data_IF_939191269486
#
_entry.id   IF_939191269486
#
_cell.length_a   1.000
_cell.length_b   1.000
_cell.length_c   1.000
_cell.angle_alpha   90.00
_cell.angle_beta   90.00
_cell.angle_gamma   90.00
#
_symmetry.space_group_name_H-M   'P 1'
#
loop_
_entity.id
_entity.type
_entity.pdbx_description
1 polymer ?
#
# COMPACT_ATOMS: atom_id res chain seq x y z
N UNK A 1 -56.45 22.42 -34.57
CA UNK A 1 -56.06 22.85 -33.27
C UNK A 1 -56.49 22.32 -32.12
N UNK A 2 -55.78 21.75 -31.43
CA UNK A 2 -55.86 20.82 -30.10
C UNK A 2 -56.13 19.25 -30.49
N UNK A 3 -55.58 18.61 -29.94
CA UNK A 3 -55.90 17.27 -29.80
C UNK A 3 -55.82 16.51 -28.14
N UNK A 4 -56.84 15.66 -28.37
CA UNK A 4 -57.37 14.71 -27.26
C UNK A 4 -56.80 13.54 -27.37
N UNK A 5 -56.06 12.52 -26.57
CA UNK A 5 -55.95 11.64 -26.57
C UNK A 5 -56.53 10.86 -25.34
N UNK A 6 -56.92 9.97 -26.15
CA UNK A 6 -58.20 8.99 -25.13
C UNK A 6 -57.36 8.24 -23.96
N UNK A 7 -57.62 8.36 -22.77
CA UNK A 7 -57.04 7.90 -21.67
C UNK A 7 -57.87 6.33 -21.87
N UNK A 8 -57.02 5.04 -21.55
CA UNK A 8 -56.94 3.70 -21.56
C UNK A 8 -56.79 3.52 -19.97
N UNK A 9 -57.66 2.52 -19.03
CA UNK A 9 -57.39 2.36 -17.82
C UNK A 9 -55.95 1.97 -17.15
N UNK A 10 -55.69 2.27 -16.27
CA UNK A 10 -54.41 1.72 -15.38
C UNK A 10 -54.64 0.54 -14.67
N UNK A 11 -53.79 -0.99 -15.06
CA UNK A 11 -54.26 -2.21 -14.40
C UNK A 11 -53.74 -1.86 -12.86
N UNK A 12 -54.61 -2.40 -11.74
CA UNK A 12 -54.33 -2.57 -11.02
C UNK A 12 -53.14 -3.25 -10.29
N UNK A 13 -51.96 -2.85 -10.30
CA UNK A 13 -50.71 -3.45 -9.64
C UNK A 13 -51.08 -3.99 -7.97
N UNK A 14 -51.45 -5.17 -7.32
CA UNK A 14 -51.43 -5.19 -5.94
C UNK A 14 -49.93 -4.71 -5.59
N UNK A 15 -50.17 -4.54 -3.96
CA UNK A 15 -48.67 -3.98 -3.10
C UNK A 15 -48.13 -5.27 -2.76
N UNK A 16 -46.72 -5.68 -2.61
CA UNK A 16 -45.82 -6.44 -2.69
C UNK A 16 -46.08 -6.43 -0.85
N UNK A 17 -45.86 -7.64 -0.63
CA UNK A 17 -45.74 -7.52 1.40
C UNK A 17 -44.67 -7.33 1.80
N UNK A 18 -44.69 -6.48 2.89
CA UNK A 18 -43.74 -5.50 3.50
C UNK A 18 -42.81 -6.46 4.13
N UNK A 19 -41.82 -6.94 3.36
CA UNK A 19 -40.63 -7.97 4.44
C UNK A 19 -39.86 -6.96 5.29
N UNK A 20 -40.51 -6.75 6.33
CA UNK A 20 -39.88 -6.82 7.38
C UNK A 20 -38.21 -7.04 7.57
N UNK A 21 -37.28 -6.47 7.13
CA UNK A 21 -35.62 -6.84 7.24
C UNK A 21 -35.37 -6.36 8.61
N UNK A 22 -35.42 -7.81 9.32
CA UNK A 22 -34.68 -7.83 10.69
C UNK A 22 -33.61 -7.85 10.26
N UNK A 23 -32.41 -6.95 10.16
CA UNK A 23 -31.22 -6.86 9.84
C UNK A 23 -30.43 -7.31 10.75
N UNK A 24 -30.10 -8.52 10.33
CA UNK A 24 -28.75 -9.03 10.99
C UNK A 24 -27.27 -9.12 11.33
N UNK A 25 -26.89 -8.48 11.70
CA UNK A 25 -25.55 -7.59 11.52
C UNK A 25 -24.35 -8.37 10.96
N UNK A 26 -24.55 -9.53 10.84
CA UNK A 26 -23.55 -10.17 10.48
C UNK A 26 -23.46 -10.78 9.29
N UNK A 27 -22.05 -9.75 7.83
CA UNK A 27 -21.61 -9.98 6.90
C UNK A 27 -20.68 -10.41 6.87
N UNK A 28 -21.09 -11.88 5.96
CA UNK A 28 -20.82 -13.60 5.30
C UNK A 28 -19.05 -13.08 5.57
N UNK A 29 -18.33 -12.07 4.74
CA UNK A 29 -17.35 -11.87 4.33
C UNK A 29 -16.24 -12.17 5.43
N UNK A 30 -16.45 -12.21 6.69
CA UNK A 30 -15.76 -11.60 7.86
C UNK A 30 -14.64 -12.83 8.04
N UNK A 31 -14.69 -13.92 7.68
CA UNK A 31 -13.99 -14.79 7.77
C UNK A 31 -12.92 -15.11 6.92
N UNK A 32 -12.94 -14.51 5.62
CA UNK A 32 -11.78 -15.58 4.37
C UNK A 32 -11.08 -14.27 4.24
N UNK A 33 -11.23 -13.17 4.70
CA UNK A 33 -10.00 -11.98 4.40
C UNK A 33 -8.42 -12.29 4.87
N UNK A 34 -8.32 -13.08 5.87
CA UNK A 34 -6.99 -13.70 7.04
C UNK A 34 -6.04 -13.38 6.14
N UNK A 35 -6.29 -14.09 4.51
CA UNK A 35 -4.73 -15.15 3.79
C UNK A 35 -3.57 -14.09 4.41
N UNK A 36 -3.51 -12.47 4.58
CA UNK A 36 -2.51 -11.83 4.39
C UNK A 36 -1.96 -12.49 6.24
N UNK A 37 -2.54 -12.36 7.18
CA UNK A 37 -2.57 -13.18 8.33
C UNK A 37 -1.91 -14.02 8.27
N UNK A 38 -2.82 -15.35 7.69
CA UNK A 38 -2.01 -16.62 7.42
C UNK A 38 -1.07 -16.77 6.63
N UNK A 39 -0.57 -15.90 5.99
CA UNK A 39 0.82 -15.83 5.15
C UNK A 39 1.98 -15.74 6.20
N UNK A 40 1.61 -14.51 7.04
CA UNK A 40 2.03 -14.50 7.67
C UNK A 40 2.64 -15.66 9.24
N UNK A 41 1.66 -16.26 9.07
CA UNK A 41 1.45 -17.62 9.99
C UNK A 41 2.60 -18.81 10.44
N UNK A 42 2.98 -18.73 8.69
CA UNK A 42 3.79 -19.86 8.22
C UNK A 42 5.33 -19.95 8.66
N UNK A 43 5.75 -19.08 9.09
CA UNK A 43 7.09 -19.48 9.57
C UNK A 43 7.02 -19.39 11.38
N UNK A 44 7.93 -20.48 11.46
CA UNK A 44 8.15 -20.71 12.97
C UNK A 44 9.14 -20.28 13.62
N UNK A 45 8.78 -19.52 14.82
CA UNK A 45 9.96 -18.72 15.82
C UNK A 45 11.15 -19.74 15.70
N UNK A 46 11.97 -19.20 15.21
CA UNK A 46 13.14 -20.03 15.43
C UNK A 46 14.55 -18.63 15.38
N UNK A 47 15.00 -18.60 16.69
CA UNK A 47 16.29 -17.97 17.21
C UNK A 47 16.11 -16.35 16.61
N UNK A 48 15.30 -15.77 18.01
CA UNK A 48 15.79 -14.22 18.40
C UNK A 48 17.35 -14.70 19.13
N UNK A 49 18.31 -14.99 18.21
CA UNK A 49 20.24 -14.53 18.40
C UNK A 49 20.48 -14.78 16.98
N UNK A 50 20.42 -13.46 16.50
CA UNK A 50 21.41 -13.15 15.39
C UNK A 50 21.72 -11.42 15.86
N UNK A 51 22.15 -10.98 17.03
CA UNK A 51 22.75 -9.67 16.97
C UNK A 51 24.59 -10.39 17.67
N UNK A 52 25.45 -10.74 16.51
CA UNK A 52 26.53 -10.43 16.59
C UNK A 52 27.61 -10.17 15.23
N UNK A 53 27.72 -8.82 15.32
CA UNK A 53 28.44 -8.15 14.45
C UNK A 53 28.97 -7.32 13.67
N UNK A 54 28.17 -5.94 14.40
CA UNK A 54 28.81 -4.83 14.05
C UNK A 54 29.38 -3.80 15.40
N UNK A 55 30.52 -4.04 15.67
CA UNK A 55 31.12 -3.49 16.82
C UNK A 55 31.07 -1.92 16.20
N UNK A 56 30.31 -0.77 16.75
CA UNK A 56 29.69 0.84 16.48
C UNK A 56 31.01 1.39 17.79
N UNK A 57 31.27 2.40 17.30
CA UNK A 57 32.23 3.20 18.66
C UNK A 57 31.06 3.69 19.49
N UNK A 58 31.27 3.73 20.81
CA UNK A 58 30.56 4.41 21.40
C UNK A 58 29.87 5.58 21.20
N UNK A 59 30.74 6.50 20.84
CA UNK A 59 30.23 8.15 20.07
C UNK A 59 29.38 7.90 19.29
N UNK A 60 29.80 6.89 18.23
CA UNK A 60 28.61 6.33 16.88
C UNK A 60 27.27 5.96 17.79
N UNK A 61 27.10 5.40 18.66
CA UNK A 61 26.15 4.62 19.38
C UNK A 61 25.01 5.81 19.71
N UNK A 62 25.88 6.85 21.05
CA UNK A 62 25.40 7.93 21.33
C UNK A 62 24.33 8.81 20.40
N UNK A 63 25.04 9.30 19.25
CA UNK A 63 24.69 9.93 18.81
C UNK A 63 23.38 9.33 17.33
N UNK A 64 23.63 8.23 17.19
CA UNK A 64 22.83 7.66 16.63
C UNK A 64 21.04 7.49 17.76
N UNK A 65 21.64 7.41 18.98
CA UNK A 65 20.30 7.21 19.84
C UNK A 65 20.07 7.84 20.28
N UNK A 66 20.54 9.37 20.22
CA UNK A 66 20.18 10.84 19.85
C UNK A 66 19.40 11.38 18.31
N UNK A 67 19.37 10.64 17.56
CA UNK A 67 18.51 10.99 16.60
C UNK A 67 17.58 10.37 16.70
N UNK A 68 17.75 8.75 16.87
CA UNK A 68 16.20 8.16 16.68
C UNK A 68 15.65 8.75 17.47
N UNK A 69 15.61 9.27 18.97
CA UNK A 69 15.10 10.07 19.65
C UNK A 69 14.28 10.78 19.02
N UNK A 70 14.71 11.95 18.62
CA UNK A 70 13.88 13.25 17.55
C UNK A 70 13.53 12.65 16.26
N UNK A 71 13.46 11.80 15.97
CA UNK A 71 12.61 11.03 15.00
C UNK A 71 11.28 10.24 15.88
N UNK A 72 11.52 9.59 17.37
CA UNK A 72 10.29 9.01 17.80
C UNK A 72 9.33 10.72 18.21
N UNK A 73 10.28 12.16 18.59
CA UNK A 73 9.47 13.24 19.06
C UNK A 73 8.98 13.68 18.05
N UNK A 74 9.84 13.69 16.64
CA UNK A 74 9.21 14.28 15.52
C UNK A 74 7.25 13.54 15.28
N UNK A 75 7.40 12.18 15.10
CA UNK A 75 6.09 11.02 14.82
C UNK A 75 4.83 11.29 15.63
N UNK A 76 5.24 11.76 17.71
CA UNK A 76 4.44 12.08 18.07
C UNK A 76 3.80 13.63 18.01
N UNK A 77 4.70 14.64 17.50
CA UNK A 77 4.68 15.89 17.49
C UNK A 77 3.78 15.96 16.40
N UNK A 78 4.07 15.08 15.19
CA UNK A 78 3.19 14.74 13.72
C UNK A 78 1.78 14.36 13.90
N UNK A 79 1.72 13.34 15.39
CA UNK A 79 0.42 13.16 15.62
C UNK A 79 -0.54 13.73 16.43
N UNK A 80 -0.09 14.38 17.76
CA UNK A 80 -0.58 15.23 18.21
C UNK A 80 -1.49 16.55 17.49
N UNK A 81 -0.57 17.32 16.37
CA UNK A 81 -0.83 17.86 15.51
C UNK A 81 -2.34 17.67 14.91
N UNK A 82 -2.49 16.23 14.01
CA UNK A 82 -3.33 15.71 13.70
C UNK A 82 -4.43 15.54 14.39
N UNK A 83 -4.18 15.28 15.61
CA UNK A 83 -5.35 14.61 17.11
C UNK A 83 -6.23 16.33 16.75
N UNK A 84 -5.14 17.07 16.91
CA UNK A 84 -6.16 18.71 16.87
C UNK A 84 -6.10 19.17 16.21
N UNK A 85 -6.08 18.69 14.95
CA UNK A 85 -6.78 19.20 13.78
C UNK A 85 -7.63 18.59 13.78
N UNK A 86 -8.36 17.60 13.78
CA UNK A 86 -9.23 16.70 13.34
C UNK A 86 -10.41 17.19 14.08
N UNK A 87 -11.59 17.47 13.39
CA UNK A 87 -12.96 17.90 13.83
C UNK A 87 -13.73 17.04 14.88
N UNK A 88 -14.03 17.42 16.13
CA UNK A 88 -14.97 16.42 17.41
C UNK A 88 -16.04 15.91 16.28
N UNK A 89 -15.79 14.75 17.03
CA UNK A 89 -17.37 13.71 16.38
C UNK A 89 -18.51 13.89 17.29
N UNK A 90 -19.31 14.05 16.59
CA UNK A 90 -20.84 13.99 17.55
C UNK A 90 -21.00 15.12 18.43
N UNK A 91 -22.29 14.98 19.72
CA UNK A 91 -22.46 15.81 20.34
C UNK A 91 -21.59 16.39 21.60
N UNK A 92 -20.05 15.90 21.53
CA UNK A 92 -19.17 15.68 22.74
C UNK A 92 -18.94 17.56 22.49
N UNK A 93 -19.41 18.27 23.68
CA UNK A 93 -18.80 19.71 24.26
C UNK A 93 -17.85 20.01 24.30
N UNK A 94 -16.61 18.91 24.88
CA UNK A 94 -14.96 19.36 24.93
C UNK A 94 -14.21 17.74 23.82
N UNK A 95 -13.02 18.20 23.32
CA UNK A 95 -12.19 17.53 22.24
C UNK A 95 -11.46 16.79 23.34
N UNK A 96 -11.44 15.39 23.19
CA UNK A 96 -10.88 14.63 24.45
C UNK A 96 -8.93 15.01 23.75
N UNK A 97 -8.04 15.31 25.29
CA UNK A 97 -6.93 15.41 25.19
C UNK A 97 -5.87 14.22 24.08
N UNK A 98 -4.83 14.59 23.64
CA UNK A 98 -3.97 13.76 23.12
C UNK A 98 -2.76 12.93 24.52
N UNK A 99 -3.11 11.40 24.20
CA UNK A 99 -2.59 11.10 25.23
C UNK A 99 -1.24 10.86 25.32
N UNK A 100 -0.56 11.89 25.56
CA UNK A 100 0.82 11.76 25.86
C UNK A 100 1.83 10.82 26.38
N UNK A 101 1.03 10.13 27.22
CA UNK A 101 1.82 8.87 28.16
C UNK A 101 1.89 7.59 27.32
N UNK A 102 0.40 7.51 27.29
CA UNK A 102 0.74 6.13 25.97
C UNK A 102 1.30 6.39 24.46
N UNK A 103 1.45 7.67 24.22
CA UNK A 103 2.51 7.75 22.87
C UNK A 103 4.06 7.89 23.45
N UNK A 104 4.11 8.02 24.04
CA UNK A 104 5.59 7.90 24.65
C UNK A 104 6.16 6.49 25.11
N UNK A 105 5.04 5.94 25.61
CA UNK A 105 5.38 4.42 25.89
C UNK A 105 5.36 3.62 24.66
N UNK A 106 4.98 3.60 23.90
CA UNK A 106 4.91 3.24 22.86
C UNK A 106 6.01 3.65 21.43
N UNK A 107 6.30 4.93 21.11
CA UNK A 107 7.15 5.55 20.39
C UNK A 107 8.57 5.37 21.18
N UNK A 108 8.90 4.65 21.36
CA UNK A 108 10.74 4.18 21.87
C UNK A 108 11.83 3.98 21.33
N UNK A 109 12.38 4.21 21.05
CA UNK A 109 13.59 3.39 20.27
C UNK A 109 13.57 1.99 20.05
N UNK A 110 13.38 1.93 21.29
CA UNK A 110 13.68 -0.11 21.45
C UNK A 110 12.22 -0.47 20.52
N UNK A 111 11.49 -0.02 20.71
CA UNK A 111 10.22 -0.37 20.11
C UNK A 111 10.26 -0.15 18.55
N UNK A 112 11.09 0.81 17.92
CA UNK A 112 11.45 1.65 16.21
C UNK A 112 12.25 0.17 16.13
N UNK A 113 13.12 -0.19 17.02
CA UNK A 113 14.05 -1.08 16.04
C UNK A 113 13.21 -2.52 16.05
N UNK A 114 12.74 -3.03 17.00
CA UNK A 114 11.89 -3.95 16.75
C UNK A 114 10.95 -4.36 15.99
N UNK A 115 10.32 -3.27 15.96
CA UNK A 115 8.88 -3.07 14.64
C UNK A 115 9.37 -3.25 13.05
N UNK A 116 10.40 -2.15 13.47
CA UNK A 116 11.31 -1.87 11.76
C UNK A 116 11.50 -3.29 11.20
N UNK A 117 12.19 -4.10 12.22
CA UNK A 117 12.85 -5.37 11.85
C UNK A 117 11.81 -6.22 11.24
N UNK A 118 10.91 -6.14 12.30
CA UNK A 118 9.41 -7.12 11.96
C UNK A 118 8.79 -6.73 10.67
N UNK A 119 8.61 -5.44 10.62
CA UNK A 119 8.02 -4.99 9.09
C UNK A 119 8.66 -5.82 7.73
N UNK A 120 9.83 -5.44 7.94
CA UNK A 120 10.91 -6.55 6.72
C UNK A 120 11.11 -7.54 6.88
N UNK A 121 10.73 -8.16 7.64
CA UNK A 121 10.91 -9.84 7.84
C UNK A 121 9.55 -10.17 7.58
N UNK A 122 8.49 -9.70 7.66
CA UNK A 122 7.26 -10.22 7.62
C UNK A 122 6.36 -10.07 6.74
N UNK A 123 5.96 -8.49 6.77
CA UNK A 123 5.12 -7.82 5.82
C UNK A 123 5.80 -7.41 4.35
N UNK A 124 7.11 -7.00 4.17
CA UNK A 124 7.52 -6.49 3.39
C UNK A 124 7.63 -7.59 2.25
N UNK A 125 7.45 -8.78 2.97
CA UNK A 125 7.64 -10.14 1.48
C UNK A 125 5.99 -10.01 0.44
N UNK A 126 5.09 -9.68 1.23
CA UNK A 126 4.13 -9.59 0.57
C UNK A 126 3.30 -8.17 -0.06
N UNK A 127 4.25 -7.19 0.52
CA UNK A 127 4.17 -5.69 -0.41
C UNK A 127 5.22 -5.09 -0.56
N UNK A 128 6.69 -5.94 -1.28
CA UNK A 128 7.62 -4.89 -1.29
C UNK A 128 7.90 -3.10 -2.28
N UNK A 129 6.92 -2.66 -1.94
CA UNK A 129 7.02 -1.22 -2.38
C UNK A 129 7.79 -0.05 -1.76
N UNK A 130 8.47 -0.76 -0.54
CA UNK A 130 9.75 0.10 -0.10
C UNK A 130 11.53 -0.87 -0.37
N UNK A 131 12.66 0.18 -1.26
CA UNK A 131 13.75 -0.67 -1.17
C UNK A 131 14.44 -0.65 0.39
N UNK A 132 14.57 -2.41 1.15
CA UNK A 132 15.20 -2.38 2.64
C UNK A 132 16.35 -1.62 2.42
N UNK A 133 17.50 -1.98 1.32
CA UNK A 133 18.62 -1.01 1.60
C UNK A 133 18.73 0.08 1.58
N UNK A 134 18.11 1.07 1.81
CA UNK A 134 17.99 2.08 1.33
C UNK A 134 17.03 3.19 2.19
N UNK A 135 16.71 2.13 3.11
CA UNK A 135 15.42 2.54 4.36
C UNK A 135 16.35 2.79 5.67
N UNK A 136 16.54 4.27 6.18
CA UNK A 136 17.05 4.49 7.07
C UNK A 136 16.05 5.14 7.96
N UNK A 137 16.13 5.16 9.09
CA UNK A 137 15.44 5.46 10.08
C UNK A 137 15.21 6.97 10.23
N UNK A 138 16.49 7.24 10.08
CA UNK A 138 17.14 8.34 10.69
C UNK A 138 16.70 9.48 9.29
N UNK A 139 16.23 8.95 7.91
CA UNK A 139 16.20 9.95 7.21
C UNK A 139 14.96 10.13 6.60
N UNK A 140 14.62 8.44 6.80
CA UNK A 140 12.99 8.65 6.12
C UNK A 140 11.89 9.69 6.89
N UNK A 141 10.97 10.35 5.62
CA UNK A 141 10.20 10.57 6.49
C UNK A 141 9.34 10.10 7.38
N UNK A 142 9.15 11.04 8.24
CA UNK A 142 8.16 10.80 9.46
C UNK A 142 6.77 9.71 9.58
N UNK A 143 6.03 9.89 8.34
CA UNK A 143 4.98 9.61 7.63
C UNK A 143 5.10 8.01 7.25
N UNK A 144 6.53 7.73 6.77
CA UNK A 144 6.72 6.61 6.17
C UNK A 144 7.10 5.54 7.41
N UNK A 145 7.90 6.30 8.17
CA UNK A 145 8.72 5.53 9.07
C UNK A 145 7.55 5.14 10.19
N UNK A 146 6.38 6.22 10.43
CA UNK A 146 5.53 5.56 11.33
C UNK A 146 4.70 4.24 10.65
N UNK A 147 4.02 4.14 9.38
CA UNK A 147 3.82 3.44 8.76
C UNK A 147 4.03 2.22 9.06
N UNK A 148 5.58 2.03 8.84
CA UNK A 148 6.47 0.77 8.67
C UNK A 148 6.12 0.59 10.32
N UNK A 149 6.56 1.58 11.02
CA UNK A 149 6.25 1.16 12.67
C UNK A 149 4.93 0.11 12.96
N UNK A 150 4.14 1.08 12.50
CA UNK A 150 2.71 0.69 12.88
C UNK A 150 2.72 -1.24 12.39
N UNK A 151 3.03 -1.03 11.08
CA UNK A 151 2.92 -2.47 10.87
C UNK A 151 3.12 -3.24 11.20
N UNK A 152 4.95 -3.16 11.38
CA UNK A 152 5.62 -3.92 12.55
C UNK A 152 5.58 -4.08 13.74
N UNK A 153 4.29 -3.42 14.38
CA UNK A 153 3.59 -3.31 15.65
C UNK A 153 2.38 -4.62 15.70
N UNK A 154 2.24 -4.52 14.32
CA UNK A 154 0.78 -5.49 13.80
C UNK A 154 1.31 -7.03 13.72
N UNK A 155 2.28 -6.99 12.94
CA UNK A 155 3.26 -8.87 12.87
C UNK A 155 3.91 -9.20 13.89
N UNK A 156 4.02 -8.41 14.42
CA UNK A 156 4.79 -8.59 16.00
C UNK A 156 3.57 -9.84 16.99
N UNK A 157 4.81 -10.54 17.62
CA UNK A 157 4.22 -11.25 19.17
C UNK A 157 3.51 -10.51 20.00
N UNK A 158 2.48 -10.87 20.18
CA UNK A 158 1.51 -10.00 21.39
C UNK A 158 2.26 -9.93 22.45
N UNK A 159 2.36 -8.29 22.27
CA UNK A 159 2.66 -7.83 23.72
C UNK A 159 2.23 -6.28 24.17
N UNK A 160 2.31 -5.82 25.47
CA UNK A 160 1.76 -4.74 25.53
C UNK A 160 1.97 -3.38 24.73
N UNK A 161 3.40 -3.25 24.22
CA UNK A 161 3.33 -2.38 23.14
C UNK A 161 2.98 -2.49 21.96
N UNK A 162 2.71 -3.92 21.35
CA UNK A 162 1.93 -3.89 20.22
C UNK A 162 0.50 -3.70 20.74
N UNK A 163 -0.15 -3.99 21.69
CA UNK A 163 -1.40 -3.61 21.88
C UNK A 163 -2.00 -2.15 22.25
N UNK A 164 -0.91 -1.79 22.86
CA UNK A 164 -1.17 -0.06 22.95
C UNK A 164 -0.86 0.63 20.90
N UNK A 165 -0.36 0.11 20.37
CA UNK A 165 0.67 0.84 19.00
C UNK A 165 -0.88 0.76 18.15
N UNK A 166 -2.01 -0.01 18.55
CA UNK A 166 -3.45 -0.17 17.80
C UNK A 166 -3.81 0.98 17.98
N UNK A 167 -4.08 1.48 18.87
CA UNK A 167 -4.43 3.10 19.43
C UNK A 167 -3.89 4.05 18.49
N UNK A 168 -3.24 4.29 17.47
CA UNK A 168 -2.23 5.35 16.90
C UNK A 168 -3.03 4.59 15.52
N UNK A 169 -3.49 3.78 15.29
CA UNK A 169 -3.51 3.12 13.41
C UNK A 169 -4.24 4.46 12.68
N UNK A 170 -5.44 4.38 13.64
CA UNK A 170 -6.80 5.44 12.56
C UNK A 170 -5.70 6.69 12.71
N UNK A 171 -5.55 7.31 13.90
CA UNK A 171 -4.54 8.66 13.83
C UNK A 171 -3.05 8.40 13.04
N UNK A 172 -2.58 7.91 12.97
CA UNK A 172 -1.82 7.51 11.62
C UNK A 172 -1.75 7.74 10.45
N UNK A 173 -2.96 7.01 10.16
CA UNK A 173 -3.40 7.14 8.93
C UNK A 173 -4.35 8.54 8.58
N UNK A 174 -4.89 8.90 9.69
CA UNK A 174 -5.29 10.41 9.10
C UNK A 174 -4.01 11.42 8.68
N UNK A 175 -3.29 11.05 9.75
CA UNK A 175 -1.72 11.75 9.62
C UNK A 175 -1.07 11.74 8.31
N UNK A 176 -0.87 10.81 7.86
CA UNK A 176 -0.36 10.29 6.35
C UNK A 176 -1.53 11.14 5.28
N UNK A 177 -2.56 10.98 5.20
CA UNK A 177 -3.40 11.52 4.50
C UNK A 177 -3.93 13.09 4.51
N UNK A 178 -3.60 13.68 5.28
CA UNK A 178 -3.72 15.09 5.78
C UNK A 178 -2.17 15.66 4.71
N UNK A 179 -1.78 15.31 4.43
CA UNK A 179 -0.23 15.26 3.00
C UNK A 179 -0.87 16.22 1.97
N UNK A 180 -0.26 17.01 1.80
CA UNK A 180 -0.92 17.89 0.18
C UNK A 180 -1.17 17.14 -0.87
N UNK A 181 -0.25 15.68 -0.88
CA UNK A 181 -0.53 15.08 -2.40
C UNK A 181 -1.74 14.55 -2.20
N UNK A 182 -2.27 14.13 -1.18
CA UNK A 182 -3.74 13.85 -1.00
C UNK A 182 -5.01 14.90 -1.28
N UNK A 183 -4.44 16.31 -1.32
CA UNK A 183 -5.10 17.20 -1.55
C UNK A 183 -5.72 17.56 -2.79
N UNK A 184 -7.19 18.25 -3.23
CA UNK A 184 -7.10 18.51 -4.78
C UNK A 184 -6.63 19.73 -5.00
N UNK A 185 -5.75 20.21 -4.37
CA UNK A 185 -5.05 21.63 -4.54
C UNK A 185 -3.60 20.98 -5.35
N UNK A 186 -2.89 19.78 -5.10
CA UNK A 186 -2.21 19.19 -5.62
C UNK A 186 -2.00 18.79 -7.13
N UNK A 187 -3.19 18.89 -7.53
CA UNK A 187 -3.58 18.64 -9.13
C UNK A 187 -2.72 20.49 -9.79
N UNK A 188 -3.62 21.43 -8.77
CA UNK A 188 -2.95 23.14 -9.37
C UNK A 188 -1.22 23.31 -9.31
N UNK A 189 -0.99 22.91 -7.97
CA UNK A 189 0.69 23.04 -7.96
C UNK A 189 1.62 22.25 -9.12
N UNK A 190 0.38 21.14 -9.59
CA UNK A 190 1.40 20.67 -10.58
C UNK A 190 1.50 20.77 -12.11
N UNK A 191 0.39 21.93 -11.90
CA UNK A 191 0.01 22.61 -13.31
C UNK A 191 1.51 23.96 -13.54
N UNK A 192 1.90 24.48 -12.55
CA UNK A 192 2.55 25.31 -12.17
C UNK A 192 4.44 24.68 -12.97
N UNK A 193 4.40 23.98 -12.32
CA UNK A 193 5.94 23.24 -12.77
C UNK A 193 5.70 21.96 -14.07
N UNK A 194 6.42 21.57 -15.09
CA UNK A 194 6.43 20.36 -15.68
C UNK A 194 7.34 19.46 -15.09
N UNK A 195 6.66 19.27 -13.98
CA UNK A 195 7.65 17.46 -13.50
C UNK A 195 7.47 16.57 -14.13
N UNK A 196 8.90 16.13 -14.26
CA UNK A 196 9.23 14.75 -14.32
C UNK A 196 9.81 14.18 -13.15
N UNK A 197 8.72 13.34 -13.16
CA UNK A 197 8.27 12.43 -12.03
C UNK A 197 8.02 13.09 -10.43
N UNK A 198 7.43 11.87 -9.71
CA UNK A 198 7.58 12.35 -8.41
C UNK A 198 8.43 12.94 -7.28
N UNK A 199 8.61 13.34 -6.56
CA UNK A 199 9.82 13.61 -6.22
C UNK A 199 9.96 12.26 -4.92
N UNK A 200 11.69 12.30 -4.19
CA UNK A 200 11.82 11.36 -3.16
C UNK A 200 10.72 11.24 -2.02
N UNK A 201 10.65 12.53 -1.34
CA UNK A 201 9.28 12.93 -0.34
C UNK A 201 7.87 12.49 -0.63
N UNK A 202 7.72 12.62 -1.91
CA UNK A 202 6.39 11.83 -2.35
C UNK A 202 5.94 10.51 -2.38
N UNK A 203 6.78 9.75 -2.84
CA UNK A 203 7.22 8.60 -3.16
C UNK A 203 6.85 8.13 -1.54
N UNK A 204 7.69 8.75 -0.75
CA UNK A 204 7.98 8.41 0.91
C UNK A 204 6.65 8.29 0.95
N UNK A 205 5.49 9.25 0.96
CA UNK A 205 4.24 9.60 1.11
C UNK A 205 3.21 8.50 0.71
N UNK A 206 3.83 8.26 -0.33
CA UNK A 206 2.88 7.63 -1.49
C UNK A 206 2.69 6.08 -0.29
N UNK A 207 4.15 5.39 -1.04
CA UNK A 207 4.71 4.22 0.14
C UNK A 207 3.88 4.29 1.51
N UNK A 208 4.18 5.29 2.25
CA UNK A 208 3.38 5.30 4.13
C UNK A 208 2.05 5.28 3.86
N UNK A 209 0.98 5.77 2.98
CA UNK A 209 -0.62 5.73 2.34
C UNK A 209 -0.35 3.83 2.16
N UNK A 210 0.24 3.27 1.08
CA UNK A 210 0.03 1.71 0.77
C UNK A 210 0.29 0.87 1.83
N UNK A 211 1.13 1.29 2.87
CA UNK A 211 1.64 0.47 4.03
C UNK A 211 0.60 0.42 4.89
N UNK A 212 0.52 1.75 5.47
CA UNK A 212 -0.78 2.22 6.39
C UNK A 212 -2.43 1.59 5.58
N UNK A 213 -2.78 1.50 4.46
CA UNK A 213 -3.77 0.92 3.68
C UNK A 213 -3.93 -0.20 4.17
N UNK A 214 -2.50 -1.13 3.36
CA UNK A 214 -2.72 -2.31 3.89
C UNK A 214 -2.86 -2.86 5.24
N UNK A 215 -2.25 -2.14 6.17
CA UNK A 215 -2.35 -2.72 7.26
C UNK A 215 -3.98 -2.50 8.18
N UNK A 216 -4.62 -1.69 7.65
CA UNK A 216 -5.99 -1.24 8.15
C UNK A 216 -6.90 -1.86 7.66
N UNK A 217 -6.60 -2.61 6.26
CA UNK A 217 -7.44 -3.25 5.85
C UNK A 217 -7.62 -4.77 6.38
N UNK A 218 -6.76 -4.99 7.01
CA UNK A 218 -6.40 -6.91 7.54
C UNK A 218 -6.85 -6.79 9.06
N UNK A 219 -7.32 -5.30 9.65
CA UNK A 219 -8.22 -5.47 10.55
C UNK A 219 -9.52 -5.88 10.43
N UNK A 220 -9.78 -6.67 10.62
CA UNK A 220 -11.48 -7.11 11.13
C UNK A 220 -12.30 -5.50 11.90
N UNK A 221 -12.35 -4.78 10.73
CA UNK A 221 -13.36 -3.55 11.66
C UNK A 221 -13.58 -3.01 10.27
N UNK A 222 -15.66 -3.35 9.89
CA UNK A 222 -15.97 -2.96 9.60
C UNK A 222 -16.24 -1.57 8.50
N UNK A 223 -15.87 -0.26 9.56
CA UNK A 223 -15.94 1.29 9.14
C UNK A 223 -15.15 1.15 9.04
N UNK A 224 -13.44 0.95 9.54
CA UNK A 224 -12.34 0.94 9.01
C UNK A 224 -12.34 0.56 7.19
N UNK A 225 -12.90 -0.35 6.90
CA UNK A 225 -13.12 -1.29 5.44
C UNK A 225 -13.29 -0.67 5.01
N UNK A 226 -14.86 0.32 5.17
CA UNK A 226 -15.45 0.75 4.34
C UNK A 226 -15.10 2.38 4.25
N UNK A 227 -14.57 3.30 4.98
CA UNK A 227 -13.62 3.98 5.31
C UNK A 227 -12.40 3.88 3.67
N UNK A 228 -11.75 2.67 3.97
CA UNK A 228 -10.77 2.73 2.69
C UNK A 228 -10.89 2.29 1.46
N UNK A 229 -11.98 1.97 1.21
CA UNK A 229 -12.94 1.65 0.08
C UNK A 229 -13.30 3.10 -0.60
N UNK A 230 -14.24 3.69 0.04
CA UNK A 230 -14.90 5.11 -0.44
C UNK A 230 -13.85 6.10 -0.73
N UNK A 231 -13.06 6.27 0.60
CA UNK A 231 -12.07 7.57 0.55
C UNK A 231 -10.64 7.20 0.52
N UNK A 232 -9.41 6.25 1.30
CA UNK A 232 -8.24 6.82 1.57
C UNK A 232 -7.92 5.85 -0.18
N UNK A 233 -8.27 4.30 -0.52
CA UNK A 233 -8.01 3.90 -1.41
C UNK A 233 -7.75 4.98 -2.70
N UNK A 234 -9.05 5.32 -2.98
CA UNK A 234 -9.27 6.35 -4.50
C UNK A 234 -8.83 7.60 -4.66
N UNK A 235 -8.08 8.49 -2.97
CA UNK A 235 -7.39 9.48 -3.07
C UNK A 235 -5.34 8.62 -3.21
N UNK A 236 -5.56 7.65 -2.72
CA UNK A 236 -4.12 6.69 -3.17
C UNK A 236 -3.83 6.63 -4.72
N UNK A 237 -5.37 6.35 -5.40
CA UNK A 237 -5.04 5.99 -6.87
C UNK A 237 -4.96 7.45 -7.61
N UNK A 238 -5.56 8.21 -7.28
CA UNK A 238 -5.76 9.75 -7.38
C UNK A 238 -4.47 10.40 -7.65
N UNK A 239 -3.61 10.32 -6.44
CA UNK A 239 -1.77 10.45 -5.91
C UNK A 239 -0.97 9.41 -7.08
N UNK A 240 -1.21 9.01 -7.13
CA UNK A 240 -0.64 7.91 -8.06
C UNK A 240 -0.74 8.12 -9.64
N UNK A 241 -1.83 8.64 -9.91
CA UNK A 241 -1.89 9.41 -11.41
C UNK A 241 -1.65 10.21 -11.67
N UNK A 242 -1.56 11.05 -10.83
CA UNK A 242 -1.00 12.69 -10.86
C UNK A 242 0.62 12.69 -10.64
N UNK A 243 0.49 11.69 -10.05
CA UNK A 243 2.34 11.07 -9.90
C UNK A 243 2.66 10.55 -11.18
N UNK A 244 2.54 10.42 -12.07
CA UNK A 244 2.61 9.53 -13.36
C UNK A 244 3.47 8.14 -12.94
N UNK A 245 2.76 7.49 -11.66
CA UNK A 245 3.25 6.01 -11.60
C UNK A 245 2.81 4.78 -12.38
N UNK A 246 1.78 5.08 -12.63
CA UNK A 246 1.02 3.87 -13.51
C UNK A 246 1.50 3.63 -14.72
N UNK A 247 2.48 4.86 -15.18
CA UNK A 247 2.50 5.06 -16.73
C UNK A 247 4.21 5.11 -16.91
N UNK A 248 4.81 4.50 -15.61
CA UNK A 248 6.44 4.83 -14.97
C UNK A 248 7.33 3.92 -16.48
N UNK A 249 7.62 3.66 -17.50
CA UNK A 249 8.75 2.90 -18.13
C UNK A 249 10.16 3.23 -18.01
N UNK A 250 11.10 2.35 -17.67
CA UNK A 250 12.61 2.40 -17.87
C UNK A 250 12.68 2.78 -18.95
N UNK A 251 13.59 4.05 -18.94
CA UNK A 251 14.34 4.51 -20.19
C UNK A 251 15.58 3.67 -20.36
N UNK A 252 15.78 2.76 -21.12
CA UNK A 252 17.31 2.16 -21.79
C UNK A 252 18.03 2.71 -21.25
N UNK A 253 18.32 3.95 -20.65
CA UNK A 253 19.62 4.90 -20.48
C UNK A 253 19.50 4.57 -18.83
N UNK A 254 18.74 4.60 -17.96
CA UNK A 254 19.09 4.23 -16.45
C UNK A 254 20.49 3.79 -16.02
N UNK A 255 21.69 4.65 -16.57
CA UNK A 255 23.02 4.80 -16.23
C UNK A 255 23.48 4.63 -14.79
N UNK A 256 22.29 4.73 -13.89
CA UNK A 256 22.57 5.22 -12.78
C UNK A 256 21.91 4.43 -11.40
N UNK A 257 22.30 3.42 -10.81
CA UNK A 257 21.51 2.48 -9.59
C UNK A 257 20.49 2.83 -8.95
N UNK A 258 20.86 4.25 -8.45
CA UNK A 258 19.50 5.56 -7.52
C UNK A 258 18.71 5.51 -8.80
N UNK A 259 18.72 5.93 -9.98
CA UNK A 259 17.57 5.99 -11.26
C UNK A 259 16.77 4.75 -11.11
N UNK A 260 17.66 3.31 -11.28
CA UNK A 260 16.75 2.51 -10.87
C UNK A 260 16.35 2.14 -9.89
N UNK A 261 16.99 2.04 -9.05
CA UNK A 261 16.04 2.05 -7.65
C UNK A 261 14.76 2.74 -7.42
N UNK A 262 15.06 4.51 -8.20
CA UNK A 262 13.69 4.62 -7.68
C UNK A 262 12.83 4.06 -8.46
N UNK A 263 12.90 4.11 -9.68
CA UNK A 263 12.10 3.43 -10.70
C UNK A 263 11.93 2.56 -10.57
N UNK A 264 12.20 1.37 -10.31
CA UNK A 264 11.77 0.21 -9.75
C UNK A 264 10.75 0.24 -8.34
N UNK A 265 10.92 0.81 -7.43
CA UNK A 265 10.26 1.09 -6.60
C UNK A 265 8.91 1.79 -7.23
N UNK A 266 8.97 2.88 -7.89
CA UNK A 266 7.56 3.21 -8.11
C UNK A 266 7.17 2.44 -8.99
N UNK A 267 7.32 1.60 -10.05
CA UNK A 267 6.98 0.50 -10.22
C UNK A 267 5.73 -0.23 -9.39
N UNK A 268 6.82 -1.03 -8.89
CA UNK A 268 6.22 -1.88 -7.74
C UNK A 268 5.31 -0.86 -6.46
N UNK A 269 5.25 -0.06 -5.88
CA UNK A 269 4.14 0.65 -5.72
C UNK A 269 3.08 1.01 -6.60
N UNK A 270 2.94 1.13 -8.05
CA UNK A 270 2.14 1.07 -8.85
C UNK A 270 1.92 -0.27 -8.55
N UNK A 271 2.14 -1.20 -8.98
CA UNK A 271 1.56 -2.98 -8.70
C UNK A 271 1.37 -3.13 -7.62
N UNK A 272 1.91 -2.94 -6.79
CA UNK A 272 1.26 -3.68 -5.23
C UNK A 272 -0.34 -2.71 -5.03
N UNK A 273 -0.45 -1.41 -5.09
CA UNK A 273 -1.73 -0.68 -5.50
C UNK A 273 -2.65 -1.05 -6.02
N UNK A 274 -2.26 -1.25 -7.32
CA UNK A 274 -3.42 -2.33 -8.41
C UNK A 274 -3.66 -3.30 -8.51
N UNK A 275 -2.85 -4.43 -7.29
CA UNK A 275 -3.38 -5.42 -6.48
C UNK A 275 -3.79 -5.49 -5.64
N UNK A 276 -3.61 -4.68 -4.53
CA UNK A 276 -4.92 -4.04 -3.58
C UNK A 276 -6.13 -3.49 -4.00
N UNK A 277 -5.72 -2.89 -4.97
CA UNK A 277 -7.22 -2.29 -5.81
C UNK A 277 -8.27 -3.50 -6.11
N UNK A 278 -7.77 -4.48 -7.04
CA UNK A 278 -8.46 -5.70 -7.34
C UNK A 278 -8.45 -6.64 -6.50
N UNK A 279 -7.54 -6.92 -4.91
CA UNK A 279 -8.30 -7.50 -3.65
C UNK A 279 -9.23 -6.75 -2.99
N UNK A 280 -9.56 -5.62 -3.39
CA UNK A 280 -10.91 -5.10 -3.08
C UNK A 280 -11.57 -5.03 -3.90
N UNK A 281 -12.08 -4.95 -5.41
CA UNK A 281 -12.81 -5.06 -6.04
C UNK A 281 -13.53 -6.71 -5.90
N UNK A 282 -12.54 -7.62 -5.44
CA UNK A 282 -12.82 -9.17 -5.62
C UNK A 282 -13.28 -9.59 -4.28
N UNK A 283 -12.97 -9.50 -2.80
CA UNK A 283 -13.13 -10.07 -1.99
C UNK A 283 -13.84 -8.55 -1.00
N UNK A 284 -14.45 -7.33 -1.52
CA UNK A 284 -15.13 -6.66 -1.19
C UNK A 284 -16.27 -5.90 -1.80
N UNK A 285 -16.41 -6.24 -2.81
CA UNK A 285 -17.11 -6.03 -4.09
C UNK A 285 -17.22 -4.55 -4.46
N UNK A 286 -15.78 -4.23 -4.70
CA UNK A 286 -15.42 -2.73 -5.04
C UNK A 286 -15.80 -2.35 -6.04
N UNK A 287 -15.84 -1.20 -6.30
CA UNK A 287 -15.63 -0.78 -7.78
C UNK A 287 -14.01 -0.99 -8.10
N UNK A 288 -13.84 -1.57 -9.23
CA UNK A 288 -11.80 -1.22 -8.94
C UNK A 288 -11.45 -0.17 -9.52
N UNK A 289 -10.89 0.94 -9.05
CA UNK A 289 -10.02 2.12 -9.54
C UNK A 289 -9.18 1.94 -10.04
N UNK A 290 -8.16 0.89 -10.38
CA UNK A 290 -7.76 0.68 -11.47
C UNK A 290 -7.58 -0.15 -12.56
N UNK A 291 -7.53 0.32 -13.40
CA UNK A 291 -7.88 -0.38 -15.20
C UNK A 291 -6.91 -0.96 -15.10
N UNK A 292 -6.83 -2.18 -16.04
CA UNK A 292 -5.61 -3.36 -16.27
C UNK A 292 -4.86 -2.28 -17.55
N UNK A 293 -5.63 -1.63 -18.22
CA UNK A 293 -5.17 -0.84 -19.53
C UNK A 293 -4.47 0.51 -18.67
N UNK A 294 -4.58 1.02 -17.93
CA UNK A 294 -4.09 1.64 -17.09
C UNK A 294 -2.69 1.92 -16.42
N UNK A 295 -2.79 0.78 -16.59
CA UNK A 295 -1.06 0.07 -15.78
C UNK A 295 -0.18 -0.30 -16.90
N UNK A 296 0.27 0.83 -17.43
CA UNK A 296 1.19 0.81 -18.45
C UNK A 296 2.65 1.00 -17.98
N UNK A 297 3.17 0.74 -16.56
CA UNK A 297 4.28 0.57 -16.29
C UNK A 297 5.05 -0.94 -16.96
N UNK A 298 6.14 -1.32 -16.76
CA UNK A 298 7.11 -2.43 -16.51
C UNK A 298 6.31 -3.19 -15.43
N UNK A 299 6.51 -4.92 -15.59
CA UNK A 299 6.38 -5.31 -14.64
C UNK A 299 7.30 -5.00 -13.47
N UNK A 300 7.06 -5.12 -12.15
CA UNK A 300 8.38 -5.56 -11.27
C UNK A 300 9.37 -6.40 -11.56
N UNK A 301 10.79 -5.78 -11.60
CA UNK A 301 11.52 -6.67 -11.58
C UNK A 301 11.76 -8.20 -10.60
N UNK A 302 12.25 -9.24 -10.64
CA UNK A 302 12.87 -9.77 -9.55
C UNK A 302 13.24 -10.28 -8.49
N UNK A 303 12.38 -10.24 -7.30
CA UNK A 303 13.63 -9.79 -6.00
C UNK A 303 14.63 -9.93 -5.88
N UNK A 304 15.47 -10.69 -5.99
CA UNK A 304 16.68 -10.75 -6.00
C UNK A 304 17.84 -9.07 -7.04
N UNK A 305 16.71 -8.73 -8.14
CA UNK A 305 17.61 -8.39 -8.92
C UNK A 305 16.88 -6.34 -7.84
N UNK A 306 15.90 -6.50 -7.09
CA UNK A 306 15.44 -5.40 -6.63
C UNK A 306 16.50 -5.32 -5.44
N UNK A 307 17.06 -6.64 -4.39
CA UNK A 307 16.98 -6.12 -3.35
C UNK A 307 18.55 -6.08 -2.78
N UNK A 308 20.01 -5.71 -3.98
CA UNK A 308 21.39 -6.11 -3.98
C UNK A 308 21.64 -4.79 -2.97
N UNK A 309 22.44 -5.09 -1.85
CA UNK A 309 22.42 -4.37 -0.84
C UNK A 309 23.71 -3.04 -1.48
N UNK A 310 24.30 -3.36 -2.14
CA UNK A 310 25.35 -2.44 -2.93
C UNK A 310 25.13 -1.85 -4.43
N UNK A 311 25.68 -0.35 -4.66
CA UNK A 311 25.73 -0.36 -5.79
C UNK A 311 27.05 -1.41 -6.83
N UNK A 312 27.65 -1.94 -6.08
CA UNK A 312 28.55 -2.95 -7.15
C UNK A 312 27.96 -4.04 -7.26
N UNK A 313 26.88 -4.42 -6.26
CA UNK A 313 26.10 -5.86 -6.38
C UNK A 313 25.23 -5.72 -7.57
N UNK A 314 24.81 -4.24 -8.04
CA UNK A 314 23.64 -4.24 -8.86
C UNK A 314 24.55 -4.33 -9.93
N UNK A 315 25.74 -3.68 -10.56
CA UNK A 315 26.53 -3.66 -11.44
C UNK A 315 26.72 -5.29 -11.66
N UNK A 316 27.10 -6.18 -10.87
CA UNK A 316 27.19 -7.60 -11.36
C UNK A 316 25.80 -8.52 -11.15
N UNK A 317 24.63 -7.72 -11.21
CA UNK A 317 23.56 -8.28 -11.71
C UNK A 317 22.91 -7.59 -13.20
N UNK A 318 23.39 -6.60 -12.68
CA UNK A 318 22.79 -5.75 -14.46
C UNK A 318 22.83 -6.58 -15.46
N UNK A 319 24.10 -7.37 -15.92
CA UNK A 319 24.13 -8.33 -17.23
C UNK A 319 23.33 -9.07 -17.40
N UNK A 320 22.72 -9.75 -15.98
CA UNK A 320 21.79 -10.95 -16.10
C UNK A 320 20.47 -10.07 -16.25
N UNK A 321 20.42 -9.21 -15.60
CA UNK A 321 18.48 -8.12 -15.70
C UNK A 321 18.67 -8.08 -17.58
N UNK A 322 19.93 -7.40 -18.01
CA UNK A 322 19.44 -7.57 -19.54
C UNK A 322 19.73 -8.57 -20.42
N UNK A 323 20.30 -9.59 -20.04
CA UNK A 323 19.69 -11.14 -20.61
C UNK A 323 18.11 -11.64 -20.52
N UNK A 324 17.75 -11.05 -19.02
CA UNK A 324 16.45 -11.59 -19.11
C UNK A 324 15.36 -10.84 -20.07
N UNK A 325 14.49 -11.81 -20.54
CA UNK A 325 13.29 -10.69 -21.51
C UNK A 325 12.28 -9.86 -20.70
N UNK A 326 12.46 -8.76 -20.95
CA UNK A 326 11.46 -7.88 -19.98
C UNK A 326 9.90 -8.76 -20.37
N UNK A 327 9.13 -9.05 -19.44
CA UNK A 327 7.96 -8.96 -19.27
C UNK A 327 7.01 -7.93 -19.81
N UNK A 328 5.96 -8.01 -20.86
CA UNK A 328 5.45 -6.71 -21.11
C UNK A 328 4.61 -6.96 -20.00
N UNK A 329 3.62 -5.43 -19.54
CA UNK A 329 3.38 -4.67 -19.03
C UNK A 329 2.02 -5.66 -18.52
N UNK A 330 1.47 -5.29 -17.58
CA UNK A 330 0.06 -6.00 -16.62
C UNK A 330 -0.68 -6.15 -18.32
N UNK A 331 -1.55 -4.73 -19.00
CA UNK A 331 -2.21 -5.11 -20.13
C UNK A 331 -1.62 -5.54 -21.47
N UNK A 332 -0.17 -5.22 -21.39
CA UNK A 332 0.33 -5.87 -22.72
C UNK A 332 1.00 -7.78 -21.87
N UNK A 333 0.69 -8.08 -21.17
CA UNK A 333 0.88 -9.93 -20.75
C UNK A 333 -0.48 -10.03 -20.49
N UNK A 334 -1.57 -9.06 -20.50
CA UNK A 334 -2.97 -9.96 -20.43
C UNK A 334 -3.82 -9.75 -21.84
N UNK A 335 -2.93 -9.01 -22.77
CA UNK A 335 -3.18 -9.19 -23.82
C UNK A 335 -2.40 -10.00 -24.48
N UNK A 336 -1.43 -10.47 -24.41
CA UNK A 336 -0.78 -11.81 -24.65
C UNK A 336 -1.34 -13.12 -24.26
N UNK A 337 -1.73 -13.08 -22.92
CA UNK A 337 -2.51 -14.07 -22.58
C UNK A 337 -4.18 -14.60 -23.46
N UNK A 338 -4.56 -13.99 -23.90
CA UNK A 338 -6.25 -13.41 -24.47
C UNK A 338 -5.47 -13.90 -26.20
N UNK A 339 -4.63 -14.32 -26.62
CA UNK A 339 -4.28 -14.12 -28.27
C UNK A 339 -5.10 -15.97 -28.27
N UNK A 340 -5.82 -16.15 -29.72
CA UNK A 340 -5.95 -17.31 -30.26
C UNK A 340 -5.04 -18.16 -30.43
N UNK A 341 -3.73 -17.76 -30.19
CA UNK A 341 -2.38 -18.61 -29.89
C UNK A 341 -1.77 -18.55 -29.11
N UNK A 342 -2.12 -19.31 -27.70
CA UNK A 342 -1.19 -19.40 -26.96
C UNK A 342 0.38 -19.99 -27.07
N UNK A 343 1.16 -19.58 -27.17
CA UNK A 343 2.27 -20.13 -27.62
C UNK A 343 2.58 -21.11 -26.76
N UNK A 344 2.46 -21.41 -25.19
CA UNK A 344 2.15 -22.26 -24.29
C UNK A 344 3.55 -21.64 -23.11
N UNK A 345 3.90 -22.09 -22.20
CA UNK A 345 4.96 -21.74 -21.49
C UNK A 345 6.07 -22.42 -21.35
N UNK A 346 6.76 -22.96 -22.50
CA UNK A 346 7.93 -22.57 -22.93
C UNK A 346 8.30 -21.68 -24.20
N UNK A 347 7.21 -20.37 -24.39
CA UNK A 347 7.47 -19.49 -25.41
C UNK A 347 8.64 -18.52 -23.90
N UNK A 348 9.53 -17.78 -24.65
CA UNK A 348 10.62 -17.50 -23.88
C UNK A 348 9.80 -15.78 -23.89
N UNK A 349 8.58 -15.11 -24.01
CA UNK A 349 8.17 -14.49 -23.15
C UNK A 349 7.83 -15.08 -21.78
N UNK A 350 7.58 -16.24 -21.40
CA UNK A 350 7.29 -16.69 -20.21
C UNK A 350 8.28 -17.48 -19.32
N UNK A 351 9.21 -17.30 -19.74
CA UNK A 351 10.69 -17.92 -19.50
C UNK A 351 11.38 -16.65 -18.34
N UNK A 352 10.57 -15.95 -18.32
CA UNK A 352 11.04 -15.11 -16.82
C UNK A 352 9.59 -14.42 -16.18
N UNK A 353 8.32 -14.99 -16.42
CA UNK A 353 7.10 -15.13 -15.74
C UNK A 353 7.61 -16.01 -14.07
N UNK A 354 7.35 -15.08 -13.18
CA UNK A 354 7.24 -15.22 -11.18
C UNK A 354 6.18 -15.89 -11.26
N UNK A 355 6.11 -16.28 -9.68
CA UNK A 355 4.82 -16.78 -9.13
C UNK A 355 4.35 -15.15 -8.81
N UNK A 356 4.94 -13.75 -8.54
CA UNK A 356 4.43 -13.02 -8.21
C UNK A 356 3.81 -12.30 -9.55
N UNK A 357 4.47 -12.56 -10.99
CA UNK A 357 3.79 -11.88 -11.79
C UNK A 357 2.71 -12.70 -12.20
N UNK A 358 1.68 -13.98 -11.96
CA UNK A 358 0.91 -14.87 -12.04
C UNK A 358 0.23 -14.62 -11.26
N UNK A 359 0.31 -14.06 -10.10
CA UNK A 359 -0.31 -13.55 -9.03
C UNK A 359 -1.27 -12.53 -9.32
N UNK A 360 -0.57 -11.38 -9.54
CA UNK A 360 -0.53 -10.15 -10.63
C UNK A 360 -1.43 -10.30 -11.53
N UNK A 361 -0.78 -11.30 -12.33
CA UNK A 361 -2.10 -11.44 -13.61
C UNK A 361 -3.64 -11.86 -13.24
N UNK A 362 -3.67 -12.93 -12.10
CA UNK A 362 -4.88 -13.48 -11.96
C UNK A 362 -5.78 -12.59 -11.13
N UNK A 363 -5.17 -11.08 -10.11
CA UNK A 363 -5.97 -10.06 -9.74
C UNK A 363 -6.34 -9.04 -10.84
N UNK A 364 -5.65 -9.19 -12.06
CA UNK A 364 -5.74 -8.51 -13.32
C UNK A 364 -7.08 -8.40 -13.59
N UNK A 365 -6.83 -10.18 -13.96
CA UNK A 365 -8.46 -10.46 -14.65
C UNK A 365 -9.74 -10.67 -13.85
N UNK A 366 -9.77 -10.80 -12.51
CA UNK A 366 -10.81 -10.99 -11.50
C UNK A 366 -11.63 -9.48 -11.39
N UNK A 367 -10.00 -8.33 -11.46
CA UNK A 367 -10.77 -6.65 -11.20
C UNK A 367 -11.38 -6.22 -12.91
N UNK A 368 -11.20 -7.45 -13.69
CA UNK A 368 -11.58 -6.64 -15.09
C UNK A 368 -13.33 -6.80 -15.27
N UNK A 369 -13.77 -5.67 -15.51
CA UNK A 369 -15.07 -5.78 -15.80
C UNK A 369 -15.61 -6.60 -16.77
N UNK A 370 -14.64 -7.63 -18.08
CA UNK A 370 -15.01 -8.35 -18.54
C UNK A 370 -15.07 -9.84 -18.12
N UNK A 371 -15.27 -10.27 -17.23
CA UNK A 371 -15.68 -11.39 -16.50
C UNK A 371 -16.60 -10.84 -16.45
N UNK A 372 -17.90 -12.27 -17.46
CA UNK A 372 -18.91 -12.25 -17.68
C UNK A 372 -18.98 -13.23 -16.08
N UNK A 373 -20.13 -12.83 -15.08
CA UNK A 373 -20.23 -13.75 -13.85
C UNK A 373 -21.65 -14.36 -14.93
N UNK A 374 -21.24 -15.78 -15.29
CA UNK A 374 -22.25 -16.87 -14.82
C UNK A 374 -22.61 -16.68 -16.77
#
# INVERSE_FOLDING_TARGET
MAQDHDQQPIGHFAPWPALETTYDSADPYTSDADWLLHAADFVPDTLEQESAHQQSSPAELTGQTDRLEVRTGEIIDGLSKTHYALPTCGFATEKAAFNWELARSVFTIHNLQLFIRAYFRHAHQYNPVIYPPAFDCEKASARLLLSVFLFGSMVSAPCDSTLAARCFFDLAEEYIFSHIIFSPTYEWALQGERHQGSSVADMEVLQAAQVIQVLQITRNDTKTRRRIRIDRHPRLVTALRLSGLLCNKLNSQASNWENYIRHETGVRLATWSFVNDAYLATFFNNVPQIMPSELLSDLPRHGDLFEPETALDFERLRPLDIQRLQPPSVSGFILSLFQDTWPGPQDDLYSSVTSTHLLILVFGELSSPLAPWS
#
